data_IF_746892060196
#
_entry.id   IF_746892060196
#
_cell.length_a   1.000
_cell.length_b   1.000
_cell.length_c   1.000
_cell.angle_alpha   90.00
_cell.angle_beta   90.00
_cell.angle_gamma   90.00
#
_symmetry.space_group_name_H-M   'P 1'
#
loop_
_entity.id
_entity.type
_entity.pdbx_description
1 polymer ?
#
# COMPACT_ATOMS: atom_id res chain seq x y z
N UNK A 1 15.37 15.30 18.59
CA UNK A 1 16.53 14.47 17.95
C UNK A 1 17.74 14.73 17.63
N UNK A 2 18.75 14.92 17.98
CA UNK A 2 20.21 15.97 16.98
C UNK A 2 20.31 15.52 15.63
N UNK A 3 20.04 16.52 14.62
CA UNK A 3 20.27 16.27 13.50
C UNK A 3 22.03 15.95 13.10
N UNK A 4 22.10 15.29 12.28
CA UNK A 4 23.82 14.75 12.17
C UNK A 4 24.37 16.19 11.46
N UNK A 5 25.29 16.65 12.03
CA UNK A 5 26.02 17.68 11.62
C UNK A 5 26.90 17.54 10.27
N UNK A 6 27.15 15.85 9.95
CA UNK A 6 27.86 16.09 8.41
C UNK A 6 27.69 16.21 7.36
N UNK A 7 26.63 16.50 7.05
CA UNK A 7 25.74 16.59 6.01
C UNK A 7 26.87 17.42 4.32
N UNK A 8 27.20 18.70 5.34
CA UNK A 8 27.96 19.39 4.75
C UNK A 8 29.60 18.77 4.01
N UNK A 9 30.10 17.89 4.91
CA UNK A 9 31.06 16.88 4.40
C UNK A 9 31.20 15.90 3.22
N UNK A 10 29.80 15.76 3.15
CA UNK A 10 29.28 14.76 2.11
C UNK A 10 28.66 15.35 0.74
N UNK A 11 28.81 16.59 0.61
CA UNK A 11 28.55 17.54 -0.12
C UNK A 11 29.74 17.30 -2.17
N UNK A 12 30.94 16.70 -1.50
CA UNK A 12 31.67 16.65 -2.98
C UNK A 12 31.32 15.06 -4.00
N UNK A 13 30.67 15.27 -5.07
CA UNK A 13 30.47 14.24 -5.61
C UNK A 13 31.52 13.74 -5.65
N UNK A 14 32.19 12.01 -5.64
CA UNK A 14 33.43 11.64 -6.43
C UNK A 14 33.94 11.82 -7.43
N UNK A 15 34.86 12.09 -7.70
CA UNK A 15 35.14 11.70 -9.31
C UNK A 15 34.85 10.78 -10.20
N UNK A 16 33.62 10.26 -10.31
CA UNK A 16 32.98 10.14 -11.51
C UNK A 16 32.62 10.30 -12.48
N UNK A 17 32.05 9.81 -13.61
CA UNK A 17 31.09 10.35 -14.66
C UNK A 17 30.23 10.94 -14.68
N UNK A 18 29.24 11.81 -14.80
CA UNK A 18 28.01 12.74 -14.55
C UNK A 18 26.93 11.52 -14.88
N UNK A 19 26.21 10.38 -13.91
CA UNK A 19 25.35 9.56 -14.14
C UNK A 19 25.89 8.53 -13.53
N UNK A 20 26.93 8.32 -13.01
CA UNK A 20 27.16 7.00 -12.38
C UNK A 20 27.50 7.17 -10.77
N UNK A 21 27.08 8.03 -10.50
CA UNK A 21 27.35 8.36 -8.90
C UNK A 21 25.57 9.39 -8.35
N UNK A 22 25.35 8.37 -7.11
CA UNK A 22 24.32 7.88 -6.29
C UNK A 22 24.53 8.87 -5.36
N UNK A 23 24.59 10.30 -4.80
CA UNK A 23 24.03 10.69 -3.46
C UNK A 23 23.41 9.93 -2.69
N UNK A 24 24.60 9.50 -1.61
CA UNK A 24 23.96 8.73 -0.18
C UNK A 24 22.95 9.16 0.14
N UNK A 25 22.95 10.36 0.52
CA UNK A 25 21.74 10.99 0.83
C UNK A 25 20.31 10.50 0.97
N UNK A 26 20.23 9.95 -0.66
CA UNK A 26 19.11 9.87 -0.75
C UNK A 26 18.40 8.56 0.13
N UNK A 27 19.72 8.03 0.62
CA UNK A 27 18.85 6.24 1.85
C UNK A 27 19.07 6.99 3.04
N UNK A 28 19.81 7.95 3.35
CA UNK A 28 19.95 8.58 5.13
C UNK A 28 19.35 9.73 5.00
N UNK A 29 18.79 10.63 4.08
CA UNK A 29 17.84 12.10 4.53
C UNK A 29 16.88 12.01 4.46
N UNK A 30 16.21 12.70 6.01
CA UNK A 30 15.30 12.78 6.50
C UNK A 30 13.83 13.44 5.76
N UNK A 31 14.12 14.31 5.22
CA UNK A 31 13.87 15.58 4.95
C UNK A 31 13.23 14.94 3.11
N UNK A 32 14.57 14.40 2.06
CA UNK A 32 13.95 13.32 1.46
C UNK A 32 13.43 12.55 1.17
N UNK A 33 13.21 11.48 2.51
CA UNK A 33 11.94 10.35 2.93
C UNK A 33 11.03 11.32 2.72
N UNK A 34 10.71 12.58 3.75
CA UNK A 34 9.72 13.07 3.51
C UNK A 34 8.81 13.57 2.21
N UNK A 35 9.58 14.40 1.54
CA UNK A 35 9.28 14.39 -0.11
C UNK A 35 8.52 13.32 -0.79
N UNK A 36 9.97 11.94 -0.57
CA UNK A 36 9.19 10.54 -1.05
C UNK A 36 7.77 10.08 -0.68
N UNK A 37 7.26 10.16 0.49
CA UNK A 37 6.08 10.14 1.09
C UNK A 37 5.05 11.24 0.10
N UNK A 38 5.19 12.29 0.01
CA UNK A 38 4.45 13.07 -0.60
C UNK A 38 4.38 13.15 -2.12
N UNK A 39 5.82 13.35 -2.86
CA UNK A 39 5.56 13.27 -4.05
C UNK A 39 5.43 11.87 -5.12
N UNK A 40 5.57 10.61 -4.32
CA UNK A 40 5.87 9.16 -4.60
C UNK A 40 4.34 8.43 -3.96
N UNK A 41 4.85 8.14 -2.76
CA UNK A 41 3.62 6.81 -2.31
C UNK A 41 2.22 7.75 -2.37
N UNK A 42 2.17 9.01 -1.96
CA UNK A 42 0.48 9.55 -1.90
C UNK A 42 0.10 9.47 -3.31
N UNK A 43 0.89 9.74 -4.14
CA UNK A 43 0.36 9.96 -5.62
C UNK A 43 0.27 8.52 -6.86
N UNK A 44 0.55 7.44 -5.72
CA UNK A 44 1.05 6.29 -6.39
C UNK A 44 -0.66 5.45 -6.44
N UNK A 45 -0.69 4.16 -6.77
CA UNK A 45 -1.35 3.20 -6.85
C UNK A 45 -1.01 2.49 -5.85
N UNK A 46 -1.23 2.07 -4.25
CA UNK A 46 -0.68 0.85 -3.98
C UNK A 46 -1.26 -0.27 -3.91
N UNK A 47 -1.15 -1.21 -3.77
CA UNK A 47 -2.05 -2.19 -3.71
C UNK A 47 -1.43 -2.97 -1.81
N UNK A 48 -2.75 -3.28 -1.30
CA UNK A 48 -2.96 -2.63 0.31
C UNK A 48 -3.12 -4.40 0.75
N UNK A 49 -4.36 -4.67 0.02
CA UNK A 49 -4.70 -6.17 0.94
C UNK A 49 -5.23 -6.86 -0.91
N UNK A 50 -5.64 -8.61 -0.53
CA UNK A 50 -6.73 -9.22 -1.12
C UNK A 50 -7.62 -8.95 -1.15
N UNK A 51 -8.85 -8.70 -1.94
CA UNK A 51 -10.52 -8.91 -1.54
C UNK A 51 -10.81 -10.27 -0.71
N UNK A 52 -10.30 -11.44 -0.91
CA UNK A 52 -10.58 -12.27 0.08
C UNK A 52 -10.55 -12.35 1.34
N UNK A 53 -9.60 -10.99 1.54
CA UNK A 53 -9.40 -10.38 3.19
C UNK A 53 -10.53 -9.91 4.32
N UNK A 54 -11.76 -8.84 2.70
CA UNK A 54 -13.02 -8.64 2.92
C UNK A 54 -14.17 -9.96 2.87
N UNK A 55 -13.87 -10.94 2.95
CA UNK A 55 -14.90 -12.26 2.06
C UNK A 55 -16.47 -11.26 2.00
N UNK A 56 -17.26 -11.23 3.53
CA UNK A 56 -18.10 -10.52 3.56
C UNK A 56 -18.71 -9.15 3.69
N UNK A 57 -20.18 -9.09 3.91
CA UNK A 57 -20.54 -7.44 3.68
C UNK A 57 -20.47 -7.07 5.04
N UNK A 58 -20.21 -5.68 5.54
CA UNK A 58 -19.47 -5.32 6.91
C UNK A 58 -17.71 -5.66 6.73
N UNK A 59 -17.12 -6.70 6.51
CA UNK A 59 -15.89 -7.02 6.81
C UNK A 59 -15.22 -5.27 7.06
N UNK A 60 -13.82 -5.28 6.93
CA UNK A 60 -12.86 -4.43 7.12
C UNK A 60 -11.09 -4.77 7.39
N UNK A 61 -10.88 -4.02 6.49
CA UNK A 61 -9.16 -4.11 7.00
C UNK A 61 -8.28 -2.53 7.29
N UNK A 62 -7.70 -2.38 7.84
CA UNK A 62 -6.77 -1.40 8.39
C UNK A 62 -5.31 -1.34 7.80
N UNK A 63 -4.66 -0.30 7.30
CA UNK A 63 -3.54 -0.57 6.64
C UNK A 63 -2.80 1.45 6.93
N UNK A 64 -1.86 1.44 6.61
CA UNK A 64 -1.23 2.67 6.76
C UNK A 64 -0.78 2.77 5.24
N UNK A 65 -0.82 3.84 4.08
CA UNK A 65 -0.34 4.23 3.22
C UNK A 65 0.87 5.86 3.58
N UNK A 66 1.83 5.69 2.98
CA UNK A 66 2.89 7.29 3.65
C UNK A 66 2.39 7.82 4.74
N UNK A 67 2.62 7.01 5.69
CA UNK A 67 1.72 7.42 7.24
C UNK A 67 0.35 8.10 7.09
N UNK A 68 -0.44 8.03 6.09
CA UNK A 68 -1.64 8.38 6.15
C UNK A 68 -2.65 6.67 6.99
N UNK A 69 -3.76 6.93 8.20
CA UNK A 69 -4.51 5.63 8.39
C UNK A 69 -5.52 5.57 7.56
N UNK A 70 -5.34 3.90 6.77
CA UNK A 70 -6.70 3.62 5.94
C UNK A 70 -7.72 2.15 6.78
N UNK A 71 -8.83 2.98 5.75
CA UNK A 71 -10.01 1.92 6.16
C UNK A 71 -10.48 1.46 5.30
N UNK A 72 -10.33 -0.35 4.79
CA UNK A 72 -11.03 -0.63 3.72
C UNK A 72 -12.45 -1.39 4.35
N UNK A 73 -13.68 -1.40 3.68
CA UNK A 73 -14.36 -1.91 3.93
C UNK A 73 -15.59 -2.21 2.76
N UNK A 74 -16.48 -3.82 3.18
CA UNK A 74 -17.55 -4.22 1.92
C UNK A 74 -18.45 -3.98 2.64
N UNK A 75 -19.13 -3.05 1.60
CA UNK A 75 -20.61 -2.86 1.96
C UNK A 75 -21.34 -3.93 1.10
N UNK A 76 -22.61 -3.50 1.99
CA UNK A 76 -23.27 -4.58 1.51
C UNK A 76 -23.75 -4.61 -0.30
N UNK A 77 -23.67 -3.47 -1.33
CA UNK A 77 -22.72 -3.79 -2.72
C UNK A 77 -21.55 -5.03 -2.87
N UNK A 78 -21.46 -5.73 -2.34
CA UNK A 78 -20.72 -6.23 -2.57
C UNK A 78 -18.89 -5.31 -2.94
N UNK A 79 -19.12 -4.00 -3.07
CA UNK A 79 -17.92 -3.31 -3.49
C UNK A 79 -16.90 -2.39 -2.36
N UNK A 80 -15.67 -3.40 -2.50
CA UNK A 80 -14.80 -2.45 -1.33
C UNK A 80 -14.50 -1.35 -1.96
N UNK A 81 -14.33 -0.46 -0.36
CA UNK A 81 -13.61 0.98 -0.59
C UNK A 81 -12.96 1.36 0.59
N UNK A 82 -12.35 2.50 -0.07
CA UNK A 82 -11.08 2.38 1.09
C UNK A 82 -11.81 4.51 1.48
N UNK A 83 -11.36 4.63 2.73
CA UNK A 83 -11.18 5.78 3.04
C UNK A 83 -10.08 6.20 4.33
N UNK A 84 -9.87 7.15 4.23
CA UNK A 84 -9.09 8.02 5.59
C UNK A 84 -9.85 7.13 6.91
N UNK A 85 -8.82 6.41 7.62
CA UNK A 85 -9.21 6.04 8.65
C UNK A 85 -9.55 7.32 10.35
N UNK A 86 -10.06 8.26 9.82
CA UNK A 86 -10.09 9.60 10.55
C UNK A 86 -11.33 10.03 11.03
N UNK A 87 -11.81 10.48 12.01
CA UNK A 87 -13.24 10.73 11.97
C UNK A 87 -12.93 12.40 11.86
N UNK A 88 -13.64 12.78 10.75
CA UNK A 88 -14.11 14.13 9.93
C UNK A 88 -13.88 15.52 11.52
N UNK A 89 -15.09 14.76 12.75
CA UNK A 89 -15.03 15.33 13.66
C UNK A 89 -13.88 16.69 14.16
N UNK A 90 -12.91 15.73 14.73
CA UNK A 90 -11.77 15.68 15.71
C UNK A 90 -10.55 14.66 15.67
N UNK A 91 -10.16 14.42 14.24
CA UNK A 91 -9.05 13.30 13.88
C UNK A 91 -9.06 11.81 14.79
N UNK A 92 -10.17 12.04 15.44
CA UNK A 92 -9.77 10.13 15.90
C UNK A 92 -9.84 9.20 14.92
N UNK A 93 -8.73 8.27 15.41
CA UNK A 93 -8.72 7.44 14.76
C UNK A 93 -9.78 6.18 14.64
N UNK A 94 -10.39 5.47 13.60
CA UNK A 94 -11.80 5.33 13.67
C UNK A 94 -11.82 4.02 14.44
N UNK A 95 -10.73 2.99 13.57
CA UNK A 95 -10.53 1.70 14.04
C UNK A 95 -9.11 1.71 14.02
N UNK A 96 -8.56 0.61 14.81
CA UNK A 96 -7.79 0.14 15.37
C UNK A 96 -7.00 -1.27 15.44
N UNK A 97 -8.26 -2.11 15.20
CA UNK A 97 -8.10 -3.59 14.54
C UNK A 97 -7.51 -3.84 12.90
N UNK A 98 -6.07 -4.46 13.01
CA UNK A 98 -6.05 -4.99 11.71
C UNK A 98 -6.89 -5.08 10.27
N UNK A 99 -7.85 -5.87 11.18
CA UNK A 99 -9.07 -6.52 10.44
C UNK A 99 -10.15 -7.35 11.13
N UNK A 100 -11.27 -7.23 10.62
CA UNK A 100 -12.60 -7.61 11.84
C UNK A 100 -13.95 -7.43 10.85
N UNK A 101 -14.53 -7.66 11.42
CA UNK A 101 -16.45 -7.15 10.78
C UNK A 101 -16.94 -6.51 12.18
N UNK A 102 -17.58 -5.29 11.62
CA UNK A 102 -18.62 -4.71 12.09
C UNK A 102 -20.18 -5.57 12.23
N UNK A 103 -20.28 -6.32 11.58
CA UNK A 103 -21.90 -7.20 11.70
C UNK A 103 -22.03 -7.55 12.88
N UNK A 104 -20.95 -8.09 13.77
CA UNK A 104 -21.44 -8.39 15.30
C UNK A 104 -21.23 -7.22 16.59
N UNK A 105 -21.05 -5.98 15.86
CA UNK A 105 -20.96 -5.29 16.66
C UNK A 105 -19.01 -4.48 16.67
N UNK A 106 -18.74 -3.46 16.41
CA UNK A 106 -17.53 -3.27 16.72
C UNK A 106 -17.01 -3.04 18.38
N UNK A 107 -16.30 -2.95 19.40
CA UNK A 107 -16.00 -2.80 20.15
C UNK A 107 -16.11 -1.30 20.85
N UNK A 108 -16.56 -0.32 19.66
CA UNK A 108 -16.55 1.00 19.71
C UNK A 108 -18.43 1.61 19.73
N UNK A 109 -19.40 0.17 19.29
CA UNK A 109 -20.58 0.86 19.45
C UNK A 109 -21.44 -0.26 18.54
N UNK A 110 -22.37 0.38 17.94
CA UNK A 110 -23.69 -0.04 17.50
C UNK A 110 -22.68 -1.47 15.95
N UNK A 111 -23.60 -2.35 15.85
CA UNK A 111 -23.69 -3.26 14.50
C UNK A 111 -23.46 -2.95 13.84
N UNK A 112 -23.08 -2.95 12.68
CA UNK A 112 -23.22 -2.20 10.95
C UNK A 112 -22.56 -1.15 10.68
N UNK A 113 -22.12 -0.39 11.81
CA UNK A 113 -21.57 0.82 11.56
C UNK A 113 -20.42 0.79 12.49
N UNK A 114 -19.43 2.14 11.83
CA UNK A 114 -18.15 2.64 12.20
C UNK A 114 -18.80 3.17 12.52
N UNK A 115 -18.18 3.26 14.03
CA UNK A 115 -18.41 4.33 15.44
C UNK A 115 -17.16 5.03 15.74
N UNK A 116 -17.14 6.25 15.62
CA UNK A 116 -16.07 6.87 16.54
C UNK A 116 -15.95 6.47 18.25
N UNK A 117 -15.06 6.21 18.73
CA UNK A 117 -14.99 5.86 19.98
C UNK A 117 -15.16 7.33 20.88
N UNK A 118 -14.88 8.56 20.51
CA UNK A 118 -14.24 9.26 21.21
C UNK A 118 -15.93 10.43 21.15
N UNK A 119 -16.57 10.43 20.29
CA UNK A 119 -17.81 11.32 20.28
C UNK A 119 -19.35 10.70 19.64
N UNK A 120 -18.74 9.57 19.48
CA UNK A 120 -19.86 8.21 19.03
C UNK A 120 -20.62 8.34 17.55
N UNK A 121 -19.71 9.76 16.84
CA UNK A 121 -20.18 9.52 15.41
C UNK A 121 -20.29 8.49 14.50
N UNK A 122 -21.23 8.28 14.09
CA UNK A 122 -21.51 7.20 13.00
C UNK A 122 -21.13 6.84 11.72
N UNK A 123 -20.89 6.24 11.13
CA UNK A 123 -20.39 6.22 9.36
C UNK A 123 -20.76 4.70 9.00
N UNK A 124 -21.30 4.58 7.73
CA UNK A 124 -22.11 3.28 7.19
C UNK A 124 -20.76 2.71 6.16
N UNK A 125 -20.94 1.72 5.83
CA UNK A 125 -19.80 1.14 4.60
C UNK A 125 -19.56 1.76 3.51
N UNK A 126 -20.44 3.08 3.41
CA UNK A 126 -19.79 4.09 2.12
C UNK A 126 -19.33 4.95 2.82
N UNK A 127 -19.24 4.89 3.76
CA UNK A 127 -17.95 6.25 4.62
C UNK A 127 -19.38 7.10 4.98
N UNK A 128 -20.48 7.40 4.55
CA UNK A 128 -21.56 8.25 5.03
C UNK A 128 -21.94 8.70 6.29
N UNK A 129 -21.85 9.79 6.60
CA UNK A 129 -22.50 10.11 7.92
C UNK A 129 -23.65 9.38 8.73
N UNK A 130 -23.91 8.91 9.51
CA UNK A 130 -25.23 8.47 9.91
C UNK A 130 -25.89 8.83 10.74
N UNK A 131 -25.10 9.25 11.72
CA UNK A 131 -25.32 9.68 13.36
C UNK A 131 -24.60 10.83 13.60
N UNK A 132 -24.64 12.25 14.16
CA UNK A 132 -23.79 13.14 14.95
C UNK A 132 -24.46 13.48 15.93
N UNK A 133 -23.86 12.88 17.20
CA UNK A 133 -23.86 12.82 18.74
C UNK A 133 -24.61 14.92 19.02
N UNK A 134 -25.84 14.32 19.63
CA UNK A 134 -26.33 16.65 20.14
C UNK A 134 -25.84 16.91 18.87
N UNK A 135 -26.38 16.49 18.00
CA UNK A 135 -26.39 17.52 16.19
C UNK A 135 -27.44 18.51 17.03
N UNK A 136 -28.56 18.65 17.21
CA UNK A 136 -28.97 19.56 17.42
C UNK A 136 -28.91 20.66 18.54
N UNK A 137 -28.40 20.03 19.81
CA UNK A 137 -27.90 21.13 20.91
C UNK A 137 -26.79 21.91 20.84
N UNK A 138 -25.63 20.78 20.13
CA UNK A 138 -24.68 20.88 19.83
C UNK A 138 -23.74 21.83 18.82
N UNK A 139 -24.77 21.95 18.06
CA UNK A 139 -24.32 21.96 16.76
C UNK A 139 -25.46 23.04 16.59
N UNK A 140 -26.46 23.19 16.91
CA UNK A 140 -27.14 24.34 16.29
C UNK A 140 -28.00 23.87 14.97
N UNK A 141 -27.93 22.49 14.23
CA UNK A 141 -28.52 22.12 13.12
C UNK A 141 -27.49 22.73 11.90
N UNK A 142 -26.06 23.71 12.45
CA UNK A 142 -25.24 23.76 11.60
C UNK A 142 -24.57 22.61 10.36
N UNK A 143 -24.35 21.59 10.99
CA UNK A 143 -23.89 20.58 10.87
C UNK A 143 -24.52 19.28 10.21
N UNK A 144 -24.46 19.55 8.51
CA UNK A 144 -25.35 18.47 7.93
C UNK A 144 -24.64 16.96 7.40
N UNK A 145 -25.33 15.83 7.75
CA UNK A 145 -24.88 14.82 7.63
C UNK A 145 -24.15 14.20 6.14
N UNK A 146 -24.68 14.75 5.69
CA UNK A 146 -24.45 14.52 3.86
C UNK A 146 -23.15 15.46 3.48
N UNK A 147 -22.20 16.22 4.67
CA UNK A 147 -21.36 16.79 4.26
C UNK A 147 -20.08 16.22 5.49
N UNK A 148 -20.44 15.33 6.28
CA UNK A 148 -19.38 14.92 7.25
C UNK A 148 -19.37 13.46 7.09
N UNK A 149 -19.59 12.71 5.82
CA UNK A 149 -18.79 11.58 5.73
C UNK A 149 -16.87 11.39 5.56
N UNK A 150 -17.02 10.18 5.70
CA UNK A 150 -15.05 9.44 6.05
C UNK A 150 -15.29 10.33 4.21
N UNK A 151 -13.75 10.78 4.00
CA UNK A 151 -13.12 10.56 3.22
C UNK A 151 -12.71 9.69 2.20
N UNK A 152 -13.15 9.59 1.27
CA UNK A 152 -13.33 8.50 0.03
C UNK A 152 -11.71 8.40 -0.61
N UNK A 153 -11.04 7.68 -0.69
CA UNK A 153 -10.07 7.15 -1.29
C UNK A 153 -10.09 6.72 -2.73
N UNK A 154 -9.19 6.78 -3.46
CA UNK A 154 -9.23 5.79 -4.30
C UNK A 154 -9.23 4.76 -4.98
N UNK A 155 -10.04 3.97 -5.29
CA UNK A 155 -10.02 2.40 -4.79
C UNK A 155 -10.32 1.24 -6.25
N UNK A 156 -9.40 0.78 -6.34
CA UNK A 156 -9.81 -0.44 -7.48
C UNK A 156 -9.53 -1.94 -6.70
N UNK A 157 -10.24 -3.16 -7.17
CA UNK A 157 -9.94 -4.07 -7.35
C UNK A 157 -9.45 -4.53 -8.66
N UNK A 158 -8.08 -5.26 -8.10
CA UNK A 158 -7.36 -5.65 -10.19
C UNK A 158 -6.35 -6.46 -9.80
N UNK A 159 -6.42 -7.38 -10.83
CA UNK A 159 -5.33 -8.02 -11.17
C UNK A 159 -5.22 -9.23 -10.21
N UNK A 160 -6.31 -10.18 -10.09
CA UNK A 160 -5.84 -11.15 -9.37
C UNK A 160 -6.86 -11.01 -8.19
N UNK A 161 -7.39 -10.16 -7.70
CA UNK A 161 -8.00 -9.78 -6.60
C UNK A 161 -7.32 -8.62 -5.95
N UNK A 162 -6.24 -8.32 -5.79
CA UNK A 162 -5.49 -6.96 -5.36
C UNK A 162 -6.33 -6.13 -5.03
N UNK A 163 -6.54 -5.69 -3.96
CA UNK A 163 -7.24 -4.20 -3.49
C UNK A 163 -5.90 -3.19 -3.60
N UNK A 164 -6.60 -2.05 -4.63
CA UNK A 164 -5.42 -1.03 -4.84
C UNK A 164 -6.06 0.29 -4.11
N UNK A 165 -5.16 1.50 -3.37
CA UNK A 165 -5.51 2.31 -3.02
C UNK A 165 -4.62 3.61 -3.55
N UNK A 166 -5.30 4.43 -3.71
CA UNK A 166 -3.95 6.00 -4.03
C UNK A 166 -4.68 7.34 -2.89
N UNK A 167 -3.86 7.84 -2.46
CA UNK A 167 -3.99 8.97 -1.86
C UNK A 167 -4.59 10.00 -2.84
N UNK A 168 -4.20 10.08 -3.83
CA UNK A 168 -4.30 10.73 -4.77
C UNK A 168 -5.66 11.37 -5.55
N UNK A 169 -6.67 12.21 -5.24
CA UNK A 169 -7.79 12.38 -5.31
C UNK A 169 -7.65 12.83 -7.14
N UNK A 170 -6.32 13.39 -7.74
CA UNK A 170 -6.64 13.77 -9.02
C UNK A 170 -5.74 12.75 -9.92
N UNK A 171 -5.78 11.42 -9.20
CA UNK A 171 -5.00 10.54 -10.11
C UNK A 171 -6.65 10.08 -11.03
N UNK A 172 -6.52 9.99 -12.98
CA UNK A 172 -7.27 9.91 -13.57
C UNK A 172 -7.22 8.76 -14.45
N UNK A 173 -5.91 7.89 -14.17
CA UNK A 173 -5.50 6.71 -14.44
C UNK A 173 -6.33 5.87 -13.46
N UNK A 174 -6.94 4.37 -14.21
CA UNK A 174 -6.78 3.13 -13.22
C UNK A 174 -5.88 2.59 -13.35
N UNK A 175 -5.96 1.33 -12.49
CA UNK A 175 -4.40 0.33 -11.86
C UNK A 175 -4.11 -0.41 -13.67
N UNK A 176 -4.84 -0.41 -14.53
CA UNK A 176 -4.74 -0.80 -15.22
C UNK A 176 -3.43 -0.30 -16.53
N UNK A 177 -4.05 0.92 -16.21
CA UNK A 177 -3.47 2.05 -17.37
C UNK A 177 -1.99 2.81 -16.42
N UNK A 178 -1.81 2.41 -15.37
CA UNK A 178 -0.90 3.02 -14.31
C UNK A 178 0.45 1.83 -14.46
N UNK A 179 -0.37 0.82 -14.23
CA UNK A 179 0.96 -0.61 -14.29
C UNK A 179 1.42 -0.47 -15.57
N UNK A 180 0.51 0.04 -16.99
CA UNK A 180 1.35 0.11 -18.19
C UNK A 180 1.93 -1.54 -18.41
N UNK A 181 1.13 -2.41 -17.89
CA UNK A 181 1.61 -3.86 -19.00
C UNK A 181 2.42 -4.47 -17.60
N UNK A 182 2.95 -3.62 -16.87
CA UNK A 182 4.18 -4.59 -15.93
C UNK A 182 3.64 -5.91 -15.26
N UNK A 183 1.94 -5.87 -14.98
CA UNK A 183 1.67 -7.08 -14.27
C UNK A 183 1.33 -8.09 -15.24
N UNK A 184 0.87 -8.27 -16.45
CA UNK A 184 0.97 -9.18 -17.38
C UNK A 184 1.92 -10.33 -17.44
N UNK A 185 2.82 -9.79 -16.67
CA UNK A 185 4.36 -10.91 -16.67
C UNK A 185 3.72 -12.03 -15.76
N UNK A 186 2.80 -11.54 -14.44
CA UNK A 186 2.23 -11.98 -13.62
C UNK A 186 0.66 -13.05 -13.96
N UNK A 187 0.12 -12.62 -15.14
CA UNK A 187 -1.49 -13.62 -15.71
C UNK A 187 -0.85 -14.90 -15.54
N UNK A 188 -0.06 -15.43 -15.90
CA UNK A 188 -0.05 -16.61 -16.02
C UNK A 188 -0.03 -18.02 -14.67
N UNK A 189 0.25 -16.84 -14.08
CA UNK A 189 0.81 -17.43 -12.53
C UNK A 189 -0.78 -17.17 -11.94
N UNK A 190 -1.49 -16.03 -12.19
CA UNK A 190 -2.79 -15.67 -11.41
C UNK A 190 -4.25 -16.44 -12.27
N UNK A 191 -3.85 -16.72 -13.29
CA UNK A 191 -5.45 -17.01 -14.17
C UNK A 191 -6.22 -18.35 -14.21
N UNK A 192 -5.36 -19.56 -13.77
CA UNK A 192 -5.91 -20.37 -13.37
C UNK A 192 -7.09 -20.71 -12.46
N UNK A 193 -7.20 -19.91 -11.37
CA UNK A 193 -8.08 -20.18 -10.33
C UNK A 193 -8.46 -19.15 -9.30
N UNK A 194 -9.15 -18.65 -8.79
CA UNK A 194 -9.95 -17.30 -7.29
C UNK A 194 -8.44 -17.06 -6.41
N UNK A 195 -7.51 -16.74 -6.06
CA UNK A 195 -6.88 -16.76 -5.21
C UNK A 195 -7.19 -16.48 -4.09
N UNK A 196 -6.65 -17.08 -3.08
CA UNK A 196 -6.99 -16.45 -1.80
C UNK A 196 -5.36 -16.42 -0.65
N UNK A 197 -5.80 -15.45 0.34
CA UNK A 197 -4.60 -14.96 0.81
C UNK A 197 -4.68 -16.40 2.27
N UNK A 198 -3.55 -17.03 2.18
CA UNK A 198 -3.34 -18.43 3.07
C UNK A 198 -2.52 -17.91 4.14
N UNK A 199 -1.57 -17.33 3.93
CA UNK A 199 -0.60 -16.68 5.04
C UNK A 199 -0.49 -15.53 4.83
N UNK A 200 -0.02 -14.63 6.15
CA UNK A 200 0.05 -13.37 6.12
C UNK A 200 1.63 -12.60 6.88
N UNK A 201 2.34 -12.74 6.53
CA UNK A 201 3.83 -11.98 7.55
C UNK A 201 3.84 -11.04 7.02
N UNK A 202 4.55 -9.97 8.24
CA UNK A 202 4.36 -8.63 8.32
C UNK A 202 5.65 -8.82 9.24
N UNK A 203 7.19 -8.17 8.43
CA UNK A 203 8.14 -7.56 8.89
C UNK A 203 8.24 -6.03 8.77
N UNK A 204 9.13 -5.64 10.04
CA UNK A 204 9.91 -3.79 9.82
C UNK A 204 11.60 -4.19 10.00
N UNK A 205 11.77 -3.96 8.49
CA UNK A 205 13.01 -4.00 8.41
C UNK A 205 13.91 -2.55 8.95
N UNK A 206 14.53 -2.10 9.17
CA UNK A 206 15.73 -0.89 9.42
C UNK A 206 16.09 -1.19 8.75
N UNK A 207 15.74 -0.38 7.74
CA UNK A 207 16.59 0.43 6.44
C UNK A 207 15.51 1.29 5.62
N UNK A 208 15.96 1.96 4.42
CA UNK A 208 15.35 2.62 3.72
C UNK A 208 14.74 1.74 2.70
N UNK A 209 13.84 2.04 2.36
CA UNK A 209 12.97 1.39 1.56
C UNK A 209 13.63 0.99 -0.36
N UNK A 210 14.76 2.31 -0.76
CA UNK A 210 15.83 2.21 -1.90
C UNK A 210 16.21 1.04 -1.88
N UNK A 211 17.00 0.87 -0.48
CA UNK A 211 18.09 0.00 -0.38
C UNK A 211 17.07 -1.42 -0.71
N UNK A 212 16.49 -2.01 -0.73
CA UNK A 212 15.33 -2.92 -0.83
C UNK A 212 15.18 -2.96 -2.45
N UNK A 213 14.93 -1.58 -2.58
CA UNK A 213 14.51 -1.60 -4.23
C UNK A 213 15.56 -1.76 -5.07
N UNK A 214 16.62 -1.24 -5.10
CA UNK A 214 18.16 -1.98 -5.73
C UNK A 214 18.13 -3.28 -5.62
N UNK A 215 18.03 -3.63 -4.18
CA UNK A 215 18.64 -4.97 -4.02
C UNK A 215 17.94 -6.19 -5.39
N UNK A 216 16.78 -5.73 -5.53
CA UNK A 216 15.75 -6.60 -6.05
C UNK A 216 16.01 -5.96 -7.58
N UNK A 217 16.25 -4.76 -7.86
CA UNK A 217 16.21 -4.12 -9.49
C UNK A 217 17.75 -4.07 -9.82
N UNK A 218 18.86 -4.63 -9.03
CA UNK A 218 19.97 -4.97 -9.63
C UNK A 218 20.52 -5.93 -10.22
N UNK A 219 21.14 -6.73 -10.80
CA UNK A 219 21.84 -7.77 -11.58
C UNK A 219 22.77 -8.53 -11.02
N UNK A 220 23.42 -7.81 -9.91
CA UNK A 220 24.88 -8.42 -9.63
C UNK A 220 24.56 -9.18 -8.00
N UNK A 221 23.52 -8.84 -7.12
CA UNK A 221 23.19 -8.83 -5.58
C UNK A 221 23.07 -10.73 -5.83
N UNK A 222 22.55 -10.69 -6.62
CA UNK A 222 22.23 -12.99 -6.52
C UNK A 222 23.17 -13.41 -6.85
N UNK A 223 24.03 -13.09 -7.34
CA UNK A 223 26.13 -13.82 -7.62
C UNK A 223 26.71 -13.55 -6.29
N UNK A 224 26.65 -12.57 -5.83
CA UNK A 224 27.46 -12.67 -4.53
C UNK A 224 26.44 -13.09 -3.27
N UNK A 225 25.67 -13.55 -3.71
CA UNK A 225 25.26 -14.91 -2.44
C UNK A 225 26.13 -15.72 -2.45
N UNK A 226 26.37 -16.50 -1.60
CA UNK A 226 27.30 -17.63 -1.52
C UNK A 226 26.95 -18.81 -1.73
N UNK A 227 25.20 -18.59 -1.35
CA UNK A 227 24.57 -19.92 -1.61
C UNK A 227 24.80 -19.81 -2.95
N UNK A 228 24.13 -19.20 -4.05
CA UNK A 228 24.15 -19.49 -5.24
C UNK A 228 24.82 -19.46 -5.97
N UNK A 229 26.04 -19.08 -5.78
CA UNK A 229 27.45 -19.67 -5.78
C UNK A 229 27.76 -20.92 -6.30
N UNK A 230 27.68 -21.65 -4.74
CA UNK A 230 27.42 -23.13 -4.61
C UNK A 230 26.82 -23.93 -4.93
N UNK A 231 25.25 -23.52 -5.45
CA UNK A 231 24.65 -24.24 -5.79
C UNK A 231 24.23 -24.34 -7.33
N UNK A 232 24.68 -24.11 -8.25
CA UNK A 232 24.93 -23.95 -9.69
C UNK A 232 23.80 -23.39 -10.32
N UNK A 233 23.25 -22.48 -9.59
CA UNK A 233 21.81 -21.71 -9.72
C UNK A 233 22.56 -20.13 -10.57
N UNK A 234 23.78 -20.27 -10.44
CA UNK A 234 24.53 -18.95 -11.53
C UNK A 234 23.68 -18.42 -13.06
N UNK A 235 23.73 -19.81 -13.80
CA UNK A 235 22.97 -20.14 -15.03
C UNK A 235 21.74 -19.20 -15.38
N UNK A 236 20.79 -19.37 -14.42
CA UNK A 236 19.66 -19.46 -14.56
C UNK A 236 19.34 -17.88 -14.31
N UNK A 237 20.19 -17.06 -12.94
CA UNK A 237 20.31 -15.61 -12.91
C UNK A 237 20.73 -14.92 -14.05
N UNK A 238 21.87 -15.51 -15.05
CA UNK A 238 22.24 -15.36 -16.26
C UNK A 238 21.29 -14.75 -17.38
N UNK A 239 20.14 -15.47 -17.31
CA UNK A 239 18.96 -15.66 -17.78
C UNK A 239 17.80 -14.68 -17.58
N UNK A 240 18.22 -13.97 -17.01
CA UNK A 240 16.98 -12.80 -16.24
C UNK A 240 17.30 -11.54 -17.42
N UNK A 241 15.89 -11.44 -17.96
CA UNK A 241 15.87 -9.87 -18.61
C UNK A 241 15.07 -9.24 -17.62
N UNK A 242 15.74 -7.53 -17.65
CA UNK A 242 15.01 -7.05 -16.58
C UNK A 242 14.17 -5.74 -17.82
N UNK A 243 13.46 -5.80 -17.58
CA UNK A 243 11.89 -4.82 -18.72
C UNK A 243 11.26 -3.80 -17.87
N UNK A 244 11.84 -2.49 -18.64
CA UNK A 244 11.24 -0.98 -17.82
C UNK A 244 10.04 -1.07 -18.51
N UNK A 245 8.70 -0.54 -18.00
CA UNK A 245 7.66 -0.08 -18.36
C UNK A 245 7.44 1.36 -18.20
N UNK A 246 7.05 1.77 -18.79
CA UNK A 246 6.23 3.45 -18.33
C UNK A 246 5.69 3.94 -17.31
N UNK A 247 5.64 4.72 -16.50
CA UNK A 247 5.42 4.95 -15.18
C UNK A 247 6.24 4.80 -13.96
N UNK A 248 7.40 4.22 -14.63
CA UNK A 248 8.70 3.46 -13.84
C UNK A 248 8.69 2.50 -13.11
N UNK A 249 7.96 1.93 -13.84
CA UNK A 249 7.63 -0.06 -13.41
C UNK A 249 8.95 -0.90 -14.04
N UNK A 250 9.10 -1.70 -13.20
CA UNK A 250 10.16 -2.88 -13.67
C UNK A 250 10.06 -3.91 -13.36
N UNK A 251 9.86 -4.86 -14.32
CA UNK A 251 9.97 -6.33 -13.84
C UNK A 251 11.39 -6.73 -14.31
N UNK A 252 11.61 -7.70 -12.93
CA UNK A 252 12.74 -8.38 -12.86
C UNK A 252 13.11 -9.66 -12.96
N UNK A 253 13.31 -10.36 -13.99
CA UNK A 253 13.46 -11.62 -14.29
C UNK A 253 12.51 -12.57 -14.80
N UNK A 254 12.01 -12.57 -16.01
CA UNK A 254 10.74 -13.63 -15.98
C UNK A 254 12.22 -15.23 -16.16
N UNK A 255 11.48 -16.04 -15.33
CA UNK A 255 11.62 -17.36 -15.57
C UNK A 255 11.21 -18.15 -16.45
N UNK A 256 11.50 -18.86 -17.74
CA UNK A 256 10.07 -19.70 -18.13
C UNK A 256 10.18 -20.40 -17.13
N UNK A 257 8.83 -20.73 -17.58
CA UNK A 257 8.22 -21.66 -16.11
C UNK A 257 8.25 -23.50 -15.84
N UNK A 258 9.63 -23.86 -16.12
CA UNK A 258 9.95 -24.98 -16.60
C UNK A 258 10.99 -25.46 -14.63
N UNK A 259 11.06 -24.51 -13.85
CA UNK A 259 11.92 -24.49 -12.89
C UNK A 259 10.49 -24.72 -11.33
N UNK A 260 9.33 -24.03 -11.87
CA UNK A 260 8.47 -24.13 -11.27
C UNK A 260 8.07 -25.68 -10.35
N UNK A 261 8.38 -26.49 -10.98
CA UNK A 261 8.35 -28.07 -10.52
C UNK A 261 9.43 -28.50 -9.30
N UNK A 262 10.10 -27.75 -8.95
CA UNK A 262 11.18 -27.98 -8.09
C UNK A 262 10.80 -27.03 -6.50
N UNK A 263 9.77 -26.54 -6.31
CA UNK A 263 9.61 -26.27 -5.97
C UNK A 263 8.32 -26.87 -5.05
N UNK A 264 8.01 -28.41 -5.39
CA UNK A 264 7.41 -28.97 -4.84
C UNK A 264 7.81 -30.30 -3.98
N UNK A 265 9.43 -29.90 -3.65
CA UNK A 265 9.87 -31.04 -2.81
C UNK A 265 9.78 -30.22 -1.38
#
# INVERSE_FOLDING_TARGET
MARSRNHEQWNKPPPFPQGEYVDSRIYSDHDIFEEELDKIFKKAWIPVCHESELPKPYDFRTTTIAKEPVILTRAKDGKVRAFLNVCPHRGNMLERAPAGSFLDGSPSGNPRHITCMFHAWQFDMKGRCIYISRQEEGYQDRLKKQQMGLRELKCEVYFGGFVWVSLNDQIDMTVEEWSAGSLDVLKPSLDEEPLEVFHYHKAIIPCNYKLWHDTNCEFYHDFLHYHNRITGFNDAYFARKNTGFDNGHINVGSFEVQYLSLIHI
#
